data_IF_192691864436
#
_entry.id   IF_192691864436
#
_cell.length_a   1.000
_cell.length_b   1.000
_cell.length_c   1.000
_cell.angle_alpha   90.00
_cell.angle_beta   90.00
_cell.angle_gamma   90.00
#
_symmetry.space_group_name_H-M   'P 1'
#
loop_
_entity.id
_entity.type
_entity.pdbx_description
1 polymer ?
#
# COMPACT_ATOMS: atom_id res chain seq x y z
N UNK A 1 -2.27 -33.24 -4.59
CA UNK A 1 -0.90 -32.79 -4.13
C UNK A 1 0.02 -32.48 -5.54
N UNK A 2 -0.21 -31.13 -5.94
CA UNK A 2 0.32 -30.39 -6.73
C UNK A 2 2.09 -30.32 -6.19
N UNK A 3 2.95 -30.86 -7.02
CA UNK A 3 4.40 -30.76 -6.48
C UNK A 3 4.82 -28.71 -6.65
N UNK A 4 4.56 -28.70 -5.18
CA UNK A 4 4.58 -26.99 -4.73
C UNK A 4 5.80 -26.07 -6.04
N UNK A 5 6.91 -27.37 -6.16
CA UNK A 5 8.06 -26.81 -7.14
C UNK A 5 7.58 -26.73 -8.28
N UNK A 6 7.04 -27.40 -9.05
CA UNK A 6 6.78 -27.60 -10.08
C UNK A 6 5.32 -25.73 -10.49
N UNK A 7 5.10 -26.06 -9.20
CA UNK A 7 4.13 -24.48 -9.65
C UNK A 7 5.08 -23.37 -9.60
N UNK A 8 5.46 -23.31 -8.55
CA UNK A 8 6.50 -22.34 -8.68
C UNK A 8 7.40 -22.14 -9.81
N UNK A 9 7.67 -23.00 -10.32
CA UNK A 9 8.38 -22.95 -11.82
C UNK A 9 7.46 -22.74 -12.54
N UNK A 10 6.17 -23.28 -13.15
CA UNK A 10 5.34 -22.75 -13.91
C UNK A 10 4.84 -21.11 -13.53
N UNK A 11 5.13 -20.63 -12.74
CA UNK A 11 4.81 -19.27 -11.81
C UNK A 11 6.03 -18.11 -12.19
N UNK A 12 7.28 -18.84 -12.14
CA UNK A 12 8.48 -17.75 -12.49
C UNK A 12 8.39 -18.33 -13.84
N UNK A 13 8.21 -19.16 -14.61
CA UNK A 13 8.03 -19.30 -16.26
C UNK A 13 7.46 -18.01 -16.37
N UNK A 14 6.06 -18.15 -16.16
CA UNK A 14 5.07 -17.34 -16.65
C UNK A 14 5.71 -15.53 -16.32
N UNK A 15 5.99 -15.24 -15.29
CA UNK A 15 6.92 -14.30 -14.63
C UNK A 15 8.09 -13.76 -15.54
N UNK A 16 9.29 -14.60 -16.00
CA UNK A 16 10.23 -14.51 -17.15
C UNK A 16 10.00 -14.41 -18.60
N UNK A 17 8.86 -15.24 -18.84
CA UNK A 17 8.43 -15.10 -20.41
C UNK A 17 7.16 -14.15 -20.30
N UNK A 18 6.59 -12.83 -19.27
CA UNK A 18 5.94 -12.00 -19.20
C UNK A 18 4.48 -12.90 -19.88
N UNK A 19 4.10 -14.05 -19.34
CA UNK A 19 2.69 -14.65 -19.33
C UNK A 19 1.79 -14.41 -18.53
N UNK A 20 2.13 -13.56 -16.80
CA UNK A 20 1.40 -12.91 -16.44
C UNK A 20 1.36 -11.55 -16.51
N UNK A 21 0.06 -11.65 -17.01
CA UNK A 21 -0.51 -10.03 -16.88
C UNK A 21 -0.31 -8.99 -15.64
N UNK A 22 0.55 -8.36 -16.18
CA UNK A 22 0.65 -7.33 -14.93
C UNK A 22 -0.26 -6.19 -14.89
N UNK A 23 -0.75 -5.93 -13.84
CA UNK A 23 -1.92 -4.51 -14.18
C UNK A 23 -1.67 -3.37 -14.81
N UNK A 24 -2.16 -2.77 -15.49
CA UNK A 24 -1.29 -1.74 -16.40
C UNK A 24 -2.04 -1.02 -15.70
N UNK A 25 -1.71 0.71 -15.42
CA UNK A 25 -2.04 1.96 -14.78
C UNK A 25 -2.78 2.54 -15.72
N UNK A 26 -3.83 3.12 -15.04
CA UNK A 26 -4.74 4.13 -15.67
C UNK A 26 -4.29 5.19 -16.25
N UNK A 27 -4.80 5.43 -17.44
CA UNK A 27 -4.11 6.81 -18.18
C UNK A 27 -4.32 8.35 -17.31
N UNK A 28 -5.17 8.53 -16.00
CA UNK A 28 -5.28 9.35 -15.15
C UNK A 28 -4.48 9.36 -13.94
N UNK A 29 -3.95 7.97 -13.78
CA UNK A 29 -3.01 7.58 -12.72
C UNK A 29 -1.35 7.88 -13.54
N UNK A 30 -1.28 7.63 -14.29
CA UNK A 30 -0.26 8.14 -15.30
C UNK A 30 -0.20 9.57 -15.33
N UNK A 31 -1.12 10.10 -15.74
CA UNK A 31 -0.58 11.61 -15.55
C UNK A 31 -0.80 12.28 -14.35
N UNK A 32 -1.10 11.90 -13.45
CA UNK A 32 -1.01 12.43 -12.25
C UNK A 32 0.30 12.06 -11.44
N UNK A 33 0.92 10.29 -11.68
CA UNK A 33 2.58 10.61 -11.65
C UNK A 33 3.30 11.14 -12.25
N UNK A 34 3.05 11.74 -13.44
CA UNK A 34 3.91 12.24 -13.88
C UNK A 34 3.96 14.13 -13.94
N UNK A 35 2.91 14.44 -13.36
CA UNK A 35 2.67 15.48 -13.06
C UNK A 35 3.78 15.85 -12.10
N UNK A 36 3.51 14.43 -10.91
CA UNK A 36 4.06 14.73 -9.72
C UNK A 36 5.70 14.78 -9.74
N UNK A 37 6.35 13.94 -10.49
CA UNK A 37 7.96 13.85 -10.74
C UNK A 37 8.25 15.25 -11.50
N UNK A 38 7.28 15.86 -12.15
CA UNK A 38 7.74 17.23 -12.28
C UNK A 38 7.74 18.07 -11.33
N UNK A 39 8.79 18.73 -10.46
CA UNK A 39 8.56 19.45 -9.16
C UNK A 39 8.13 20.50 -8.79
N UNK A 40 7.53 21.44 -10.30
CA UNK A 40 6.67 22.60 -10.53
C UNK A 40 5.20 22.09 -10.96
N UNK A 41 4.60 20.79 -10.72
CA UNK A 41 2.64 21.07 -11.20
C UNK A 41 2.31 22.15 -9.95
N UNK A 42 1.07 22.42 -10.28
CA UNK A 42 0.87 23.59 -10.23
C UNK A 42 -0.39 22.69 -9.15
N UNK A 43 -0.89 23.00 -8.34
CA UNK A 43 -2.70 22.37 -7.73
C UNK A 43 -3.33 22.53 -8.64
N UNK A 44 -3.53 23.67 -9.87
CA UNK A 44 -4.47 23.81 -10.89
C UNK A 44 -4.50 22.46 -11.82
N UNK A 45 -2.63 22.54 -12.07
CA UNK A 45 -2.64 21.24 -13.91
C UNK A 45 -3.17 19.72 -12.51
N UNK A 46 -3.01 19.77 -11.22
CA UNK A 46 -3.45 18.46 -10.38
C UNK A 46 -5.01 18.33 -10.53
N UNK A 47 -5.61 19.26 -10.43
CA UNK A 47 -7.21 19.33 -10.30
C UNK A 47 -7.76 19.46 -11.57
N UNK A 48 -6.99 19.77 -12.73
CA UNK A 48 -7.86 19.17 -14.10
C UNK A 48 -7.47 17.94 -14.83
N UNK A 49 -6.17 17.42 -14.19
CA UNK A 49 -5.74 16.03 -14.61
C UNK A 49 -6.87 15.02 -13.81
N UNK A 50 -7.46 14.94 -12.50
CA UNK A 50 -8.48 14.41 -11.61
C UNK A 50 -9.78 15.34 -12.09
N UNK A 51 -9.83 15.83 -12.15
CA UNK A 51 -11.37 16.36 -12.90
C UNK A 51 -11.91 15.67 -14.19
N UNK A 52 -10.77 14.93 -15.08
CA UNK A 52 -11.28 14.05 -16.19
C UNK A 52 -11.87 12.93 -15.50
N UNK A 53 -11.79 12.72 -14.31
CA UNK A 53 -11.79 11.56 -13.56
C UNK A 53 -13.26 11.04 -12.76
N UNK A 54 -14.32 11.36 -12.88
CA UNK A 54 -15.22 11.68 -12.30
C UNK A 54 -15.34 10.84 -10.62
N UNK A 55 -14.96 9.53 -10.36
CA UNK A 55 -14.74 8.98 -9.49
C UNK A 55 -13.55 9.31 -8.31
N UNK A 56 -12.27 9.62 -9.30
CA UNK A 56 -11.23 10.49 -8.47
C UNK A 56 -11.83 11.63 -7.78
N UNK A 57 -12.58 12.40 -8.93
CA UNK A 57 -12.82 14.03 -8.34
C UNK A 57 -13.78 13.82 -6.93
N UNK A 58 -15.29 12.60 -7.01
CA UNK A 58 -15.58 12.76 -6.10
C UNK A 58 -14.82 12.25 -4.61
N UNK A 59 -13.95 11.45 -5.29
CA UNK A 59 -12.94 10.89 -4.02
C UNK A 59 -12.26 11.61 -3.01
N UNK A 60 -11.80 12.47 -3.69
CA UNK A 60 -11.00 13.79 -3.53
C UNK A 60 -11.65 14.61 -3.09
N UNK A 61 -12.77 15.01 -3.27
CA UNK A 61 -13.34 15.39 -2.21
C UNK A 61 -14.36 15.71 -0.92
N UNK A 62 -14.64 14.06 -1.03
CA UNK A 62 -14.74 13.66 0.25
C UNK A 62 -13.92 13.10 1.63
N UNK A 63 -12.49 12.97 0.70
CA UNK A 63 -11.70 12.94 1.63
C UNK A 63 -10.98 14.43 1.88
N UNK A 64 -11.19 15.53 1.23
CA UNK A 64 -10.93 16.55 1.66
C UNK A 64 -11.74 17.21 2.88
N UNK A 65 -12.65 16.23 2.92
CA UNK A 65 -14.08 17.05 4.26
C UNK A 65 -14.45 15.85 4.70
N UNK A 66 -13.37 14.66 5.12
CA UNK A 66 -12.79 13.52 6.36
C UNK A 66 -12.39 14.09 7.22
N UNK A 67 -12.97 13.49 8.43
CA UNK A 67 -12.32 14.11 9.91
C UNK A 67 -11.22 14.57 10.07
N UNK A 68 -9.81 13.55 9.35
CA UNK A 68 -8.58 14.01 9.38
C UNK A 68 -7.97 15.44 8.35
N UNK A 69 -8.72 15.68 7.84
CA UNK A 69 -8.41 16.53 6.74
C UNK A 69 -9.46 17.82 6.79
N UNK A 70 -10.96 17.76 7.06
CA UNK A 70 -11.97 18.63 7.39
C UNK A 70 -11.82 20.10 7.69
N UNK A 71 -11.75 21.16 7.01
CA UNK A 71 -11.53 22.21 8.02
C UNK A 71 -12.98 22.58 7.78
N UNK A 72 -12.99 24.50 8.82
CA UNK A 72 -14.26 25.30 9.08
C UNK A 72 -15.58 24.72 7.59
N UNK A 73 -15.14 24.54 6.99
CA UNK A 73 -15.76 24.97 5.72
C UNK A 73 -15.90 24.09 4.62
N UNK A 74 -17.21 22.98 4.43
CA UNK A 74 -17.11 22.37 3.47
C UNK A 74 -16.54 22.60 2.21
N UNK A 75 -15.62 21.57 1.39
CA UNK A 75 -14.95 21.58 0.31
C UNK A 75 -16.21 21.42 -0.85
N UNK A 76 -16.52 21.91 -2.01
CA UNK A 76 -17.00 21.08 -3.05
C UNK A 76 -16.46 21.57 -4.75
N UNK A 77 -15.51 21.86 -4.60
CA UNK A 77 -14.53 21.95 -5.72
C UNK A 77 -12.79 21.39 -5.74
N UNK A 78 -12.38 21.11 -6.69
CA UNK A 78 -11.50 20.08 -6.59
C UNK A 78 -10.16 21.31 -6.52
N UNK A 79 -10.19 22.44 -7.02
CA UNK A 79 -9.06 23.63 -6.49
C UNK A 79 -9.22 23.94 -4.93
N UNK A 80 -9.90 23.67 -4.41
CA UNK A 80 -10.04 24.16 -2.89
C UNK A 80 -9.70 22.83 -2.56
N UNK A 81 -10.09 21.60 -2.77
CA UNK A 81 -9.79 20.35 -2.05
C UNK A 81 -7.94 19.92 -2.23
N UNK A 82 -7.68 20.47 -3.65
CA UNK A 82 -5.87 20.37 -3.96
C UNK A 82 -5.28 21.73 -3.05
N UNK A 83 -6.26 22.91 -2.95
CA UNK A 83 -5.54 23.54 -1.76
C UNK A 83 -5.56 23.49 -0.25
N UNK A 84 -6.16 23.09 -0.06
CA UNK A 84 -6.48 22.61 1.68
C UNK A 84 -5.63 21.41 2.01
N UNK A 85 -5.68 20.54 0.99
CA UNK A 85 -4.72 19.11 0.76
C UNK A 85 -3.58 19.19 1.28
N UNK A 86 -3.07 20.28 0.20
CA UNK A 86 -1.54 20.48 -0.40
C UNK A 86 -1.43 19.72 -1.96
N UNK A 87 -0.32 19.63 -2.40
CA UNK A 87 -0.07 18.87 -3.63
C UNK A 87 0.59 17.58 -3.33
N UNK A 88 1.22 17.66 -2.39
CA UNK A 88 2.14 16.23 -2.20
C UNK A 88 0.72 15.10 -1.40
N UNK A 89 -0.29 15.56 -0.72
CA UNK A 89 -1.21 14.68 0.14
C UNK A 89 -1.82 14.50 -1.25
N UNK A 90 -2.61 15.38 -2.21
CA UNK A 90 -3.53 14.72 -3.52
C UNK A 90 -2.45 14.08 -3.92
N UNK A 91 -1.42 13.62 -4.83
CA UNK A 91 -0.11 12.61 -5.27
C UNK A 91 -0.73 11.39 -4.61
N UNK A 92 -0.20 11.23 -3.34
CA UNK A 92 -0.46 10.32 -2.70
C UNK A 92 -1.84 9.37 -2.77
N UNK A 93 -2.93 10.40 -2.20
CA UNK A 93 -4.21 9.87 -2.42
C UNK A 93 -4.28 9.53 -3.58
N UNK A 94 -4.37 10.48 -4.56
CA UNK A 94 -4.87 9.79 -6.09
C UNK A 94 -4.40 8.28 -6.57
N UNK A 95 -2.86 8.44 -6.19
CA UNK A 95 -2.80 7.24 -6.29
C UNK A 95 -2.87 5.85 -5.60
N UNK A 96 -3.43 6.17 -4.47
CA UNK A 96 -3.70 5.05 -3.39
C UNK A 96 -5.20 4.60 -4.19
N UNK A 97 -6.26 5.69 -4.44
CA UNK A 97 -7.54 5.65 -5.01
C UNK A 97 -7.42 4.97 -6.26
N UNK A 98 -6.41 4.99 -7.27
CA UNK A 98 -6.41 4.42 -8.48
C UNK A 98 -5.92 2.91 -8.12
N UNK A 99 -4.96 2.78 -6.84
CA UNK A 99 -4.75 1.15 -6.30
C UNK A 99 -6.04 0.56 -6.05
N UNK A 100 -7.03 1.57 -5.34
CA UNK A 100 -7.96 0.49 -4.95
C UNK A 100 -9.52 0.25 -5.76
N UNK A 101 -8.80 1.03 -7.08
CA UNK A 101 -9.64 0.33 -8.48
C UNK A 101 -9.25 -0.70 -8.79
N UNK A 102 -8.00 -1.08 -9.33
CA UNK A 102 -6.84 -2.13 -9.53
C UNK A 102 -7.49 -3.40 -8.69
N UNK A 103 -7.75 -2.94 -7.29
CA UNK A 103 -7.76 -4.66 -6.81
C UNK A 103 -9.41 -4.83 -6.54
N UNK A 104 -10.35 -4.12 -7.21
CA UNK A 104 -11.85 -4.48 -7.24
C UNK A 104 -12.36 -5.36 -8.46
N UNK A 105 -11.54 -5.46 -9.12
CA UNK A 105 -11.72 -6.69 -9.91
C UNK A 105 -11.60 -7.76 -10.81
N UNK A 106 -11.91 -9.02 -10.02
CA UNK A 106 -11.69 -10.43 -10.39
C UNK A 106 -12.75 -11.08 -9.21
N UNK A 107 -13.75 -11.84 -9.86
CA UNK A 107 -14.96 -13.02 -9.32
C UNK A 107 -15.31 -13.04 -7.77
N UNK A 108 -16.31 -13.37 -7.66
CA UNK A 108 -17.38 -13.74 -5.99
C UNK A 108 -16.29 -14.55 -5.29
N UNK A 109 -15.36 -15.49 -6.43
CA UNK A 109 -14.84 -16.86 -5.65
C UNK A 109 -13.38 -16.30 -5.42
N UNK A 110 -12.94 -14.86 -5.49
CA UNK A 110 -11.64 -14.37 -4.56
C UNK A 110 -11.58 -13.34 -4.01
N UNK A 111 -13.19 -12.80 -4.09
CA UNK A 111 -13.32 -11.24 -3.41
C UNK A 111 -12.85 -11.37 -1.88
N UNK A 112 -13.04 -12.51 -1.76
CA UNK A 112 -12.85 -12.61 0.05
C UNK A 112 -11.28 -12.40 -0.07
N UNK A 113 -10.05 -12.92 -0.96
CA UNK A 113 -8.97 -13.10 -0.55
C UNK A 113 -8.56 -11.65 -0.71
N UNK A 114 -9.03 -11.18 -1.92
CA UNK A 114 -8.72 -9.49 -2.30
C UNK A 114 -9.26 -8.67 -1.26
N UNK A 115 -10.39 -8.71 -0.66
CA UNK A 115 -11.11 -7.93 0.55
C UNK A 115 -9.63 -8.21 1.63
N UNK A 116 -9.50 -9.34 2.21
CA UNK A 116 -8.46 -9.60 3.13
C UNK A 116 -7.23 -8.65 2.48
N UNK A 117 -6.81 -9.08 1.61
CA UNK A 117 -5.23 -8.19 1.55
C UNK A 117 -5.34 -6.84 0.86
N UNK A 118 -7.01 -6.36 0.36
CA UNK A 118 -7.04 -4.87 0.63
C UNK A 118 -6.67 -4.60 1.82
N UNK A 119 -7.78 -4.96 2.66
CA UNK A 119 -8.55 -4.24 4.36
C UNK A 119 -6.29 -4.19 5.14
N UNK A 120 -5.77 -5.27 4.95
CA UNK A 120 -4.33 -5.38 5.36
C UNK A 120 -3.75 -4.31 4.77
N UNK A 121 -3.39 -4.17 3.25
CA UNK A 121 -2.96 -2.91 3.09
C UNK A 121 -3.29 -1.36 4.05
N UNK A 122 -4.68 -1.29 3.97
CA UNK A 122 -4.85 -0.22 4.54
C UNK A 122 -4.75 -0.16 5.73
N UNK A 123 -4.90 -0.89 6.93
CA UNK A 123 -4.09 -1.35 7.77
C UNK A 123 -2.97 -0.65 8.36
N UNK A 124 -2.05 -1.14 7.38
CA UNK A 124 -0.55 -1.01 7.02
C UNK A 124 -0.04 0.25 6.38
N UNK A 125 -1.51 1.05 5.60
CA UNK A 125 -0.98 2.13 5.11
C UNK A 125 -1.15 3.11 6.61
N UNK A 126 -2.45 3.05 7.23
CA UNK A 126 -2.61 4.08 8.52
C UNK A 126 -1.76 4.05 9.27
N UNK A 127 -0.84 2.71 9.93
CA UNK A 127 -0.02 2.70 10.78
C UNK A 127 1.62 3.34 10.22
N UNK A 128 1.58 2.93 9.04
CA UNK A 128 3.07 3.68 7.70
C UNK A 128 3.09 5.14 8.37
N UNK A 129 1.76 5.47 8.32
CA UNK A 129 1.97 7.23 7.69
C UNK A 129 1.78 7.62 9.21
N UNK A 130 1.02 6.70 10.56
CA UNK A 130 1.05 7.40 11.85
C UNK A 130 2.91 7.62 12.45
N UNK A 131 3.38 6.09 11.71
CA UNK A 131 4.93 5.68 12.22
C UNK A 131 5.78 7.22 11.31
N UNK A 132 5.43 7.09 10.38
CA UNK A 132 6.19 8.37 9.60
C UNK A 132 5.95 10.04 10.11
N UNK A 133 5.13 10.23 10.53
CA UNK A 133 4.60 11.35 11.02
C UNK A 133 5.39 12.32 12.17
N UNK A 134 5.48 10.56 13.00
CA UNK A 134 6.82 11.24 13.95
C UNK A 134 8.88 11.23 13.94
N UNK A 135 8.58 11.14 12.66
CA UNK A 135 9.81 11.43 11.59
C UNK A 135 9.81 13.00 10.93
N UNK A 136 11.37 13.62 10.42
CA UNK A 136 11.43 14.67 10.44
C UNK A 136 11.97 14.77 8.81
N UNK A 137 12.20 13.52 8.34
CA UNK A 137 12.74 13.38 6.74
C UNK A 137 12.10 12.41 6.08
N UNK A 138 10.87 11.79 6.50
CA UNK A 138 9.84 11.08 6.05
C UNK A 138 8.58 11.64 5.72
N UNK A 139 8.18 11.79 4.51
CA UNK A 139 7.12 12.22 4.11
C UNK A 139 5.65 11.34 3.89
N UNK A 140 4.68 11.53 5.56
CA UNK A 140 4.01 10.67 5.96
C UNK A 140 2.92 10.08 5.09
N UNK A 141 2.99 11.15 3.95
CA UNK A 141 1.75 10.65 3.10
C UNK A 141 2.45 9.75 1.69
N UNK A 142 3.79 9.67 1.91
CA UNK A 142 4.81 8.96 0.58
C UNK A 142 4.82 7.19 1.78
N UNK A 143 4.65 7.67 3.01
CA UNK A 143 4.91 6.24 4.24
C UNK A 143 3.39 5.56 3.90
N UNK A 144 2.27 6.30 3.95
CA UNK A 144 0.73 5.78 3.55
C UNK A 144 0.73 4.95 2.02
N UNK A 145 1.04 5.34 1.32
CA UNK A 145 1.70 4.91 -0.17
C UNK A 145 2.06 3.58 0.07
N UNK A 146 3.25 3.68 0.48
CA UNK A 146 4.33 2.36 0.59
C UNK A 146 3.42 1.28 1.33
N UNK A 147 2.52 1.86 2.49
CA UNK A 147 1.65 0.66 3.00
C UNK A 147 0.50 0.05 1.81
N UNK A 148 -0.11 0.85 1.43
CA UNK A 148 -1.23 0.71 0.68
C UNK A 148 -0.38 -0.48 -0.67
N UNK A 149 1.02 -0.12 -0.99
CA UNK A 149 1.47 -0.63 -2.47
C UNK A 149 2.34 -2.20 -2.13
N UNK A 150 2.93 -2.41 -0.63
CA UNK A 150 2.98 -3.41 0.19
C UNK A 150 3.30 -4.91 -1.17
N UNK A 151 1.98 -4.91 -1.01
CA UNK A 151 1.88 -6.50 -1.44
C UNK A 151 1.02 -6.32 -2.55
N UNK A 152 1.41 -5.14 -3.70
CA UNK A 152 1.47 -5.09 -4.85
C UNK A 152 1.09 -6.46 -5.79
N UNK A 153 1.87 -7.14 -5.42
CA UNK A 153 2.11 -8.42 -6.48
C UNK A 153 1.58 -9.48 -6.12
N UNK A 154 0.72 -9.66 -5.31
CA UNK A 154 -0.52 -10.55 -5.13
C UNK A 154 -1.80 -10.31 -5.87
N UNK A 155 -1.55 -9.46 -6.90
CA UNK A 155 -3.08 -9.14 -7.41
C UNK A 155 -2.81 -10.04 -8.96
N UNK A 156 -1.85 -9.86 -9.21
CA UNK A 156 -1.74 -11.19 -10.44
C UNK A 156 -1.60 -12.41 -10.24
N UNK A 157 -1.28 -12.46 -8.56
CA UNK A 157 -0.96 -13.98 -8.49
C UNK A 157 -2.56 -14.61 -8.43
N UNK A 158 -3.07 -13.86 -7.60
CA UNK A 158 -4.62 -13.84 -7.44
C UNK A 158 -5.21 -14.29 -8.61
N UNK A 159 -5.32 -13.14 -9.27
CA UNK A 159 -5.71 -13.49 -10.65
C UNK A 159 -5.28 -14.38 -11.26
N UNK A 160 -4.44 -14.90 -11.71
CA UNK A 160 -3.72 -16.39 -11.97
C UNK A 160 -4.34 -17.76 -11.27
N UNK A 161 -4.45 -17.54 -9.84
CA UNK A 161 -5.12 -18.24 -9.24
C UNK A 161 -6.32 -18.94 -9.32
N UNK A 162 -7.15 -17.74 -9.96
CA UNK A 162 -8.67 -17.92 -10.32
C UNK A 162 -8.97 -18.70 -11.85
N UNK A 163 -8.04 -18.58 -12.30
CA UNK A 163 -8.13 -19.29 -13.87
C UNK A 163 -7.37 -21.21 -13.19
N UNK A 164 -7.06 -21.39 -12.11
CA UNK A 164 -6.62 -22.61 -12.01
C UNK A 164 -7.38 -23.11 -10.50
N UNK A 165 -8.26 -23.68 -10.67
CA UNK A 165 -9.37 -24.11 -9.40
C UNK A 165 -8.53 -25.48 -8.39
N UNK A 166 -7.25 -25.46 -8.52
CA UNK A 166 -7.09 -26.21 -7.90
C UNK A 166 -5.68 -25.30 -6.11
N UNK A 167 -5.77 -24.34 -6.62
CA UNK A 167 -4.73 -23.55 -5.91
C UNK A 167 -6.08 -22.87 -4.75
N UNK A 168 -7.28 -22.66 -5.36
CA UNK A 168 -8.36 -22.27 -4.48
C UNK A 168 -8.80 -23.07 -3.14
N UNK A 169 -8.58 -24.32 -3.59
CA UNK A 169 -9.20 -25.61 -2.52
C UNK A 169 -7.83 -25.16 -1.44
N UNK A 170 -6.65 -24.97 -1.50
CA UNK A 170 -6.01 -24.95 0.00
C UNK A 170 -5.45 -23.26 -0.42
N UNK A 171 -6.21 -22.78 0.80
CA UNK A 171 -5.49 -21.32 1.54
C UNK A 171 -4.38 -21.34 2.09
N UNK A 172 -3.26 -22.07 2.79
CA UNK A 172 -2.16 -22.30 3.06
C UNK A 172 -1.34 -22.07 1.91
N UNK A 173 -1.50 -22.91 0.76
CA UNK A 173 -0.40 -23.03 -0.05
C UNK A 173 -0.82 -21.53 -0.80
N UNK A 174 -1.78 -21.41 -1.28
CA UNK A 174 -1.69 -19.67 -1.81
C UNK A 174 -1.10 -18.79 -1.05
N UNK A 175 -1.26 -19.32 0.70
CA UNK A 175 -0.69 -17.47 0.59
C UNK A 175 0.90 -17.90 0.63
N UNK A 176 1.41 -18.90 0.81
CA UNK A 176 3.17 -19.45 0.69
C UNK A 176 3.42 -18.85 -0.64
N UNK A 177 2.88 -19.26 -1.93
CA UNK A 177 2.75 -18.78 -2.84
C UNK A 177 2.86 -17.00 -2.77
N UNK A 178 2.14 -16.72 -2.30
CA UNK A 178 1.86 -14.76 -2.21
C UNK A 178 3.31 -14.51 -1.92
N UNK A 179 3.86 -14.97 -0.97
CA UNK A 179 4.53 -14.21 0.20
C UNK A 179 6.14 -15.22 -0.46
N UNK A 180 5.82 -16.05 -1.00
CA UNK A 180 7.46 -16.34 -2.31
C UNK A 180 7.66 -15.55 -3.28
N UNK A 181 6.02 -14.91 -3.85
CA UNK A 181 6.17 -14.58 -5.09
C UNK A 181 5.77 -13.03 -5.57
N UNK A 182 5.26 -12.71 -4.61
CA UNK A 182 4.78 -10.75 -4.80
C UNK A 182 5.29 -9.83 -4.00
N UNK A 183 7.15 -10.17 -3.49
CA UNK A 183 7.65 -9.59 -3.56
C UNK A 183 8.65 -9.07 -4.79
N UNK A 184 8.62 -10.16 -5.38
CA UNK A 184 9.41 -9.73 -7.05
C UNK A 184 8.73 -8.82 -7.52
N UNK A 185 7.23 -9.75 -7.90
CA UNK A 185 6.61 -9.42 -9.23
C UNK A 185 6.12 -8.23 -8.62
N UNK A 186 5.57 -7.59 -7.32
CA UNK A 186 5.31 -6.15 -6.84
C UNK A 186 6.77 -5.27 -7.68
N UNK A 187 7.81 -5.45 -7.01
CA UNK A 187 8.92 -4.25 -7.19
C UNK A 187 8.75 -4.62 -8.69
N UNK A 188 8.29 -5.53 -9.64
CA UNK A 188 8.65 -5.24 -11.18
C UNK A 188 7.71 -4.37 -11.53
N UNK A 189 6.10 -4.27 -10.47
CA UNK A 189 4.92 -3.73 -11.20
C UNK A 189 5.51 -2.34 -10.92
N UNK A 190 6.08 -1.65 -10.03
CA UNK A 190 6.37 -0.65 -9.62
C UNK A 190 7.67 0.08 -10.47
N UNK A 191 8.39 -0.56 -11.00
CA UNK A 191 9.33 -0.29 -11.75
C UNK A 191 8.83 -0.05 -13.82
N UNK A 192 7.89 -1.09 -13.38
CA UNK A 192 6.95 -0.57 -14.64
C UNK A 192 6.28 0.44 -15.05
N UNK A 193 5.53 0.91 -13.71
CA UNK A 193 5.28 2.29 -13.74
C UNK A 193 5.89 2.88 -13.09
N UNK A 194 7.12 2.88 -12.75
CA UNK A 194 8.22 4.34 -13.21
C UNK A 194 8.12 5.07 -11.71
N UNK A 195 7.89 4.29 -10.58
CA UNK A 195 7.61 4.43 -9.26
C UNK A 195 9.35 4.97 -9.06
N UNK A 196 9.64 5.71 -8.20
CA UNK A 196 10.61 6.48 -7.32
C UNK A 196 11.32 5.34 -6.41
N UNK A 197 12.91 4.83 -6.56
CA UNK A 197 13.43 3.51 -6.24
C UNK A 197 13.19 3.89 -4.55
N UNK A 198 12.85 4.78 -3.61
CA UNK A 198 12.19 4.59 -2.47
C UNK A 198 10.88 3.51 -2.34
N UNK A 199 10.03 3.87 -3.17
CA UNK A 199 8.50 2.89 -2.84
C UNK A 199 9.13 1.26 -3.54
N UNK A 200 9.82 1.44 -4.58
CA UNK A 200 10.24 0.17 -5.55
C UNK A 200 10.91 -0.92 -4.77
N UNK A 201 11.71 -0.27 -3.35
CA UNK A 201 12.37 -1.13 -2.97
C UNK A 201 11.23 -2.01 -1.84
N UNK A 202 10.03 -0.97 -1.66
CA UNK A 202 8.80 -1.66 -0.48
C UNK A 202 8.83 -2.86 -0.83
N UNK A 203 7.81 -3.32 -2.26
CA UNK A 203 7.46 -4.64 -2.26
C UNK A 203 8.26 -5.54 -2.26
N UNK A 204 9.51 -5.29 -2.81
CA UNK A 204 11.03 -6.09 -2.63
C UNK A 204 11.47 -6.78 -1.05
N UNK A 205 11.14 -5.80 -0.16
CA UNK A 205 11.22 -6.38 1.07
C UNK A 205 10.31 -6.46 2.38
N UNK A 206 8.97 -6.14 2.34
CA UNK A 206 8.39 -6.10 3.23
C UNK A 206 8.60 -7.45 3.96
N UNK A 207 8.77 -8.22 3.42
CA UNK A 207 9.33 -9.96 4.03
C UNK A 207 10.35 -10.03 4.75
N UNK A 208 10.98 -8.95 4.56
CA UNK A 208 12.69 -9.52 4.97
C UNK A 208 12.84 -8.90 6.40
N UNK A 209 12.64 -9.55 7.01
CA UNK A 209 12.84 -9.32 8.67
C UNK A 209 14.04 -8.80 8.60
N UNK A 210 15.31 -9.28 8.27
CA UNK A 210 16.82 -8.95 8.02
C UNK A 210 17.00 -7.60 7.56
N UNK A 211 15.99 -6.57 6.85
CA UNK A 211 16.08 -5.48 5.87
C UNK A 211 17.18 -4.75 6.92
N UNK A 212 17.89 -3.53 6.63
CA UNK A 212 18.79 -2.96 7.41
C UNK A 212 18.46 -1.57 6.12
N UNK A 213 18.04 -0.61 6.37
CA UNK A 213 18.43 0.43 5.46
C UNK A 213 19.59 0.83 5.54
N UNK A 214 20.28 1.65 4.53
CA UNK A 214 21.42 2.37 5.18
C UNK A 214 21.32 4.02 5.77
N UNK A 215 21.89 4.09 6.39
CA UNK A 215 21.98 5.43 7.88
C UNK A 215 20.31 5.90 8.07
N UNK A 216 19.69 6.76 7.68
CA UNK A 216 18.37 6.87 8.35
C UNK A 216 17.29 5.42 7.85
N UNK A 217 16.00 5.97 8.92
CA UNK A 217 15.30 4.97 8.63
C UNK A 217 14.73 5.18 6.83
N UNK A 218 14.29 4.26 6.27
CA UNK A 218 12.93 4.59 5.27
C UNK A 218 11.92 3.56 5.12
N UNK A 219 10.86 3.72 3.92
CA UNK A 219 10.00 3.34 3.71
C UNK A 219 9.64 1.69 3.98
N UNK A 220 10.88 1.33 3.90
CA UNK A 220 10.89 -0.31 3.82
C UNK A 220 10.37 -0.46 5.49
N UNK A 221 11.73 0.18 6.51
CA UNK A 221 11.50 -0.19 8.09
C UNK A 221 10.22 0.67 8.21
N UNK A 222 9.66 1.00 7.97
CA UNK A 222 7.85 1.77 8.62
C UNK A 222 6.90 0.67 7.94
N UNK A 223 7.24 0.37 6.51
CA UNK A 223 6.09 -0.73 6.70
C UNK A 223 6.09 -1.87 6.99
N UNK A 224 7.72 -2.81 7.41
CA UNK A 224 8.01 -3.31 8.40
C UNK A 224 7.66 -3.51 9.69
N UNK A 225 7.31 -2.48 10.15
CA UNK A 225 6.91 -2.21 11.49
C UNK A 225 5.53 -1.88 11.87
N UNK A 226 4.81 -1.69 10.93
CA UNK A 226 3.84 -1.19 10.52
C UNK A 226 2.91 -2.84 10.07
N UNK A 227 3.65 -3.85 9.04
CA UNK A 227 3.21 -4.70 9.03
C UNK A 227 3.03 -5.91 10.52
N UNK A 228 4.17 -6.04 10.92
CA UNK A 228 4.26 -6.83 12.24
C UNK A 228 3.40 -6.41 13.02
N UNK A 229 3.30 -4.69 13.53
CA UNK A 229 2.05 -4.57 14.86
C UNK A 229 0.89 -4.76 14.34
N UNK A 230 0.64 -4.74 12.59
CA UNK A 230 -0.78 -5.50 12.33
C UNK A 230 -1.10 -6.68 13.01
N UNK A 231 -0.19 -7.57 12.63
CA UNK A 231 0.09 -8.80 12.83
C UNK A 231 -0.42 -9.70 14.15
N UNK A 232 0.10 -8.55 15.02
CA UNK A 232 -0.04 -8.38 16.89
C UNK A 232 -1.45 -8.61 17.37
N UNK A 233 -2.34 -7.43 16.50
CA UNK A 233 -3.39 -7.09 17.25
C UNK A 233 -4.63 -8.45 16.39
N UNK A 234 -3.90 -9.30 15.25
CA UNK A 234 -5.04 -9.96 14.71
C UNK A 234 -4.61 -11.61 15.29
N UNK A 235 -3.47 -11.98 16.13
CA UNK A 235 -2.80 -13.40 16.53
C UNK A 235 -1.76 -13.38 17.12
N UNK A 236 -1.45 -12.53 18.40
CA UNK A 236 -0.49 -12.47 19.22
C UNK A 236 0.43 -13.70 19.44
N UNK A 237 1.76 -13.61 18.56
CA UNK A 237 2.25 -14.79 17.94
C UNK A 237 3.85 -14.13 18.34
N UNK A 238 4.08 -13.15 17.93
CA UNK A 238 5.68 -12.91 18.32
C UNK A 238 5.86 -11.99 19.03
N UNK A 239 6.84 -12.85 19.85
CA UNK A 239 6.93 -11.92 21.45
C UNK A 239 7.99 -10.50 21.47
N UNK A 240 7.44 -9.78 22.53
CA UNK A 240 8.23 -8.88 22.19
C UNK A 240 10.07 -8.65 21.91
N UNK A 241 10.10 -9.52 22.79
CA UNK A 241 11.94 -9.67 22.65
C UNK A 241 12.26 -9.97 21.36
N UNK A 242 11.32 -10.83 20.69
CA UNK A 242 11.85 -10.87 19.37
C UNK A 242 11.85 -10.15 17.97
N UNK A 243 11.22 -9.25 18.42
CA UNK A 243 10.97 -7.40 17.73
C UNK A 243 11.72 -6.96 17.89
N UNK A 244 12.28 -6.63 19.49
CA UNK A 244 13.73 -5.80 19.83
C UNK A 244 14.52 -5.77 18.88
N UNK A 245 14.78 -7.45 18.46
CA UNK A 245 16.06 -8.15 17.15
C UNK A 245 15.98 -7.59 16.08
N UNK A 246 14.52 -7.00 15.45
CA UNK A 246 14.74 -6.99 14.47
C UNK A 246 14.86 -5.34 13.59
N UNK A 247 15.71 -5.01 13.13
CA UNK A 247 16.85 -3.89 13.08
C UNK A 247 15.77 -2.67 12.51
N UNK A 248 14.63 -2.76 11.45
CA UNK A 248 13.93 -2.02 11.39
C UNK A 248 12.86 -1.22 12.97
N UNK A 249 12.47 -2.43 14.12
CA UNK A 249 12.08 -2.01 15.26
C UNK A 249 12.75 -1.27 16.01
N UNK A 250 14.33 -1.53 15.76
CA UNK A 250 15.21 -0.90 16.70
C UNK A 250 15.56 0.15 16.06
N UNK A 251 15.71 1.12 14.82
CA UNK A 251 15.44 1.89 13.99
C UNK A 251 14.28 3.32 14.19
N UNK A 252 13.68 2.54 13.79
CA UNK A 252 12.09 3.50 14.27
C UNK A 252 11.77 3.56 15.52
N UNK A 253 12.47 3.29 16.57
CA UNK A 253 13.11 3.62 18.00
C UNK A 253 11.71 3.31 18.66
N UNK A 254 10.86 2.77 18.39
CA UNK A 254 9.54 2.05 19.21
C UNK A 254 10.10 1.30 20.43
N UNK A 255 9.76 1.20 21.70
CA UNK A 255 9.75 0.00 22.37
C UNK A 255 9.06 -1.08 21.80
N UNK A 256 9.11 -2.36 21.98
CA UNK A 256 8.52 -3.29 21.34
C UNK A 256 7.27 -3.43 21.98
N UNK A 257 7.24 -2.89 23.55
CA UNK A 257 5.94 -3.01 24.61
C UNK A 257 5.21 -1.95 24.58
N UNK A 258 5.14 -1.10 23.94
CA UNK A 258 4.42 0.25 22.77
C UNK A 258 3.01 -0.10 21.85
N UNK A 259 1.90 -0.86 22.09
CA UNK A 259 1.22 -1.22 20.79
C UNK A 259 0.68 0.25 20.32
N UNK A 260 1.21 0.53 18.87
CA UNK A 260 0.79 2.32 18.31
C UNK A 260 -0.34 2.37 18.07
N UNK A 261 -1.42 1.65 18.62
CA UNK A 261 -3.30 1.97 18.69
C UNK A 261 -3.30 2.50 19.94
N UNK A 262 -2.12 1.76 20.88
CA UNK A 262 -2.59 2.37 22.17
C UNK A 262 -2.25 4.20 22.59
N UNK A 263 -1.77 4.77 21.67
CA UNK A 263 -1.41 5.61 21.64
C UNK A 263 -2.64 6.66 21.88
N UNK A 264 -2.64 7.74 22.34
CA UNK A 264 -3.74 8.59 22.17
C UNK A 264 -3.94 9.19 20.63
N UNK A 265 -4.92 9.42 19.96
CA UNK A 265 -5.27 9.82 19.00
C UNK A 265 -4.94 8.98 17.36
N UNK A 266 -4.16 8.17 18.07
CA UNK A 266 -3.61 7.13 16.90
C UNK A 266 -4.11 6.00 16.07
N UNK A 267 -5.23 5.74 17.16
CA UNK A 267 -6.84 4.83 16.79
C UNK A 267 -7.67 5.81 16.20
N UNK A 268 -8.28 6.81 16.23
CA UNK A 268 -8.88 7.65 15.60
C UNK A 268 -8.41 7.79 14.50
N UNK A 269 -6.81 8.35 14.06
CA UNK A 269 -6.47 8.84 12.79
C UNK A 269 -6.47 7.11 12.03
N UNK A 270 -6.32 6.27 12.57
CA UNK A 270 -5.97 5.13 11.94
C UNK A 270 -7.50 4.58 11.65
N UNK A 271 -8.40 4.69 12.26
CA UNK A 271 -10.46 4.55 11.86
C UNK A 271 -10.61 5.63 10.86
N UNK A 272 -9.77 7.07 10.94
CA UNK A 272 -10.12 7.82 9.53
C UNK A 272 -9.61 7.54 8.64
N UNK A 273 -8.44 6.68 8.82
CA UNK A 273 -7.76 6.48 6.87
C UNK A 273 -8.72 5.42 6.79
N UNK A 274 -9.00 4.17 7.47
CA UNK A 274 -9.66 3.13 6.73
C UNK A 274 -10.88 3.49 6.28
N UNK A 275 -11.60 4.34 6.85
CA UNK A 275 -13.18 4.68 6.24
C UNK A 275 -13.04 5.09 4.89
N UNK A 276 -11.63 5.79 4.82
CA UNK A 276 -11.69 7.08 3.43
C UNK A 276 -11.10 5.64 2.58
N UNK A 277 -11.13 4.18 2.41
CA UNK A 277 -10.61 3.20 1.82
C UNK A 277 -11.84 2.31 1.74
N UNK A 278 -12.22 1.71 2.58
CA UNK A 278 -13.07 0.75 3.00
C UNK A 278 -14.50 0.89 2.25
N UNK A 279 -14.90 2.60 2.55
CA UNK A 279 -16.11 2.79 2.36
C UNK A 279 -16.61 3.03 0.61
#
# INVERSE_FOLDING_TARGET
MIDENQFLQKLNDAIDHNRITLPTLPEVALKVRDAVEREQSSANQIADIIASDAALSARLLQVANSPLYRGRVTIDNLQMAVARLGVRLVRSLVISLIMQQIFQATSDLLDAKFRQIWEESVEIAALSRVLAANTDHLDKEQAMLAGLIHNIGALPILAFAESHDELLEDAEELDRIIDALSPRIGQRILEMWDFSESLIRVPANFLNLDYTSEGEMDYVDIVLVARLESQMNDNGSIDATTLSQIPAFVKVGLEPEVNIIEIEGVADDIQNIEVMFIS
#
